data_IF_511715366017
#
_entry.id   IF_511715366017
#
_cell.length_a   1.000
_cell.length_b   1.000
_cell.length_c   1.000
_cell.angle_alpha   90.00
_cell.angle_beta   90.00
_cell.angle_gamma   90.00
#
_symmetry.space_group_name_H-M   'P 1'
#
loop_
_entity.id
_entity.type
_entity.pdbx_description
1 polymer ?
#
# COMPACT_ATOMS: atom_id res chain seq x y z
N UNK A 1 -14.86 42.30 -38.49
CA UNK A 1 -15.16 41.06 -39.03
C UNK A 1 -13.94 40.01 -38.93
N UNK A 2 -13.39 40.46 -39.56
CA UNK A 2 -11.72 39.45 -39.76
C UNK A 2 -10.81 39.17 -38.60
N UNK A 3 -10.61 40.19 -37.80
CA UNK A 3 -9.69 40.44 -36.51
C UNK A 3 -10.48 39.69 -35.53
N UNK A 4 -11.89 39.13 -35.52
CA UNK A 4 -12.53 38.69 -34.33
C UNK A 4 -12.30 37.40 -34.39
N UNK A 5 -11.98 36.99 -35.69
CA UNK A 5 -12.17 35.31 -35.94
C UNK A 5 -10.22 34.91 -35.80
N UNK A 6 -9.55 35.64 -36.27
CA UNK A 6 -7.40 35.95 -35.74
C UNK A 6 -7.47 35.66 -34.23
N UNK A 7 -8.32 36.50 -33.49
CA UNK A 7 -8.12 36.40 -32.20
C UNK A 7 -8.78 35.14 -31.47
N UNK A 8 -9.93 34.42 -31.78
CA UNK A 8 -10.18 33.29 -31.53
C UNK A 8 -9.45 32.25 -32.08
N UNK A 9 -8.83 32.04 -33.15
CA UNK A 9 -7.86 31.18 -33.45
C UNK A 9 -7.07 30.95 -32.58
N UNK A 10 -6.39 32.11 -32.78
CA UNK A 10 -4.80 32.24 -31.56
C UNK A 10 -5.16 31.94 -29.87
N UNK A 11 -6.52 32.31 -29.61
CA UNK A 11 -6.58 31.81 -28.33
C UNK A 11 -6.86 30.42 -28.15
N UNK A 12 -7.70 29.80 -29.21
CA UNK A 12 -7.81 28.21 -29.18
C UNK A 12 -6.82 27.84 -29.42
N UNK A 13 -5.33 27.98 -30.22
CA UNK A 13 -4.14 27.78 -30.45
C UNK A 13 -3.84 27.43 -29.12
N UNK A 14 -3.50 28.47 -28.22
CA UNK A 14 -3.03 28.79 -26.97
C UNK A 14 -3.83 27.65 -25.80
N UNK A 15 -5.09 27.58 -25.59
CA UNK A 15 -5.38 26.58 -25.07
C UNK A 15 -5.43 25.04 -25.26
N UNK A 16 -5.33 25.10 -27.00
CA UNK A 16 -4.62 23.32 -27.26
C UNK A 16 -2.95 23.41 -26.60
N UNK A 17 -1.97 24.00 -27.01
CA UNK A 17 -1.38 24.18 -26.24
C UNK A 17 -1.07 23.47 -25.12
N UNK A 18 -1.35 24.53 -24.01
CA UNK A 18 -1.55 24.46 -22.57
C UNK A 18 -2.27 23.19 -22.33
N UNK A 19 -3.26 22.57 -22.84
CA UNK A 19 -3.68 21.38 -22.54
C UNK A 19 -2.85 19.76 -23.04
N UNK A 20 -2.59 20.50 -23.88
CA UNK A 20 -1.39 19.46 -24.55
C UNK A 20 0.16 19.52 -23.47
N UNK A 21 0.28 20.36 -23.07
CA UNK A 21 1.39 20.48 -22.16
C UNK A 21 1.09 19.86 -20.67
N UNK A 22 0.02 19.83 -20.10
CA UNK A 22 -1.02 19.49 -18.84
C UNK A 22 -0.85 18.10 -19.28
N UNK A 23 -1.07 17.53 -20.22
CA UNK A 23 -1.76 16.27 -20.84
C UNK A 23 -0.38 15.41 -20.50
N UNK A 24 0.84 16.18 -21.12
CA UNK A 24 2.24 15.57 -21.06
C UNK A 24 2.96 15.06 -19.55
N UNK A 25 2.72 16.11 -19.05
CA UNK A 25 3.09 16.02 -17.55
C UNK A 25 2.29 15.63 -16.80
N UNK A 26 1.08 15.36 -16.93
CA UNK A 26 0.19 14.31 -16.08
C UNK A 26 0.38 13.00 -16.22
N UNK A 27 0.62 12.79 -18.09
CA UNK A 27 1.51 11.20 -18.59
C UNK A 27 2.37 11.00 -17.72
N UNK A 28 3.27 12.25 -17.69
CA UNK A 28 5.11 11.49 -17.19
C UNK A 28 4.77 11.44 -15.84
N UNK A 29 3.84 12.54 -14.68
CA UNK A 29 3.88 12.04 -13.17
C UNK A 29 2.74 10.12 -13.16
N UNK A 30 1.97 10.26 -13.73
CA UNK A 30 1.23 9.29 -13.79
C UNK A 30 2.44 7.46 -13.54
N UNK A 31 3.07 7.81 -15.08
CA UNK A 31 4.20 6.92 -15.24
C UNK A 31 4.83 6.80 -14.30
N UNK A 32 5.96 8.06 -13.31
CA UNK A 32 6.57 8.04 -12.63
C UNK A 32 5.82 7.38 -11.26
N UNK A 33 4.69 8.00 -10.78
CA UNK A 33 3.75 7.37 -9.58
C UNK A 33 3.25 5.70 -9.98
N UNK A 34 3.16 5.26 -10.99
CA UNK A 34 2.80 3.92 -11.49
C UNK A 34 4.01 2.92 -11.46
N UNK A 35 5.15 3.98 -11.61
CA UNK A 35 6.72 2.53 -11.51
C UNK A 35 6.94 2.63 -10.23
N UNK A 36 6.61 4.13 -9.28
CA UNK A 36 6.83 3.63 -8.00
C UNK A 36 6.40 2.75 -7.62
N UNK A 37 4.97 3.20 -7.25
CA UNK A 37 3.99 2.10 -6.51
C UNK A 37 4.15 0.67 -7.09
N UNK A 38 4.97 0.20 -8.36
CA UNK A 38 4.72 -0.77 -8.56
C UNK A 38 6.61 -1.65 -7.78
N UNK A 39 7.26 -0.74 -7.90
CA UNK A 39 8.83 -0.56 -7.54
C UNK A 39 8.83 -1.14 -5.91
N UNK A 40 7.81 0.15 -5.14
CA UNK A 40 7.36 -0.40 -3.51
C UNK A 40 7.00 -1.63 -3.46
N UNK A 41 5.72 -1.84 -4.67
CA UNK A 41 5.02 -3.51 -4.01
C UNK A 41 5.89 -4.66 -3.91
N UNK A 42 6.80 -4.40 -5.41
CA UNK A 42 7.29 -5.56 -5.95
C UNK A 42 8.64 -5.81 -4.74
N UNK A 43 9.44 -4.66 -4.07
CA UNK A 43 10.13 -4.69 -2.73
C UNK A 43 9.55 -5.21 -1.43
N UNK A 44 8.15 -4.62 -1.74
CA UNK A 44 7.43 -5.22 -0.42
C UNK A 44 7.20 -6.66 -0.26
N UNK A 45 7.03 -6.87 -1.67
CA UNK A 45 6.48 -8.27 -1.50
C UNK A 45 7.65 -8.93 -1.55
N UNK A 46 9.06 -9.08 -1.99
CA UNK A 46 10.15 -9.71 -1.46
C UNK A 46 10.32 -9.55 0.22
N UNK A 47 10.52 -8.51 0.79
CA UNK A 47 10.47 -8.55 2.39
C UNK A 47 9.39 -9.64 2.74
N UNK A 48 8.15 -9.51 2.60
CA UNK A 48 6.82 -10.10 2.62
C UNK A 48 7.19 -11.70 2.96
N UNK A 49 7.82 -12.18 1.72
CA UNK A 49 8.49 -13.73 1.28
C UNK A 49 9.69 -13.98 2.50
N UNK A 50 10.28 -13.14 2.82
CA UNK A 50 11.26 -13.89 3.31
C UNK A 50 11.39 -13.51 4.68
N UNK A 51 10.22 -12.94 5.42
CA UNK A 51 9.42 -12.64 6.53
C UNK A 51 8.52 -14.17 6.73
N UNK A 52 8.03 -14.23 6.00
CA UNK A 52 6.81 -15.39 6.25
C UNK A 52 8.29 -16.99 6.39
N UNK A 53 8.95 -17.28 5.58
CA UNK A 53 10.08 -18.24 5.90
C UNK A 53 10.27 -18.02 7.14
N UNK A 54 10.91 -16.87 7.34
CA UNK A 54 11.38 -16.68 8.92
C UNK A 54 10.13 -16.76 10.24
N UNK A 55 9.29 -16.77 9.79
CA UNK A 55 8.04 -17.22 10.69
C UNK A 55 7.69 -18.30 10.62
N UNK A 56 7.79 -19.09 9.36
CA UNK A 56 8.01 -20.52 9.17
C UNK A 56 8.94 -21.32 10.20
N UNK A 57 10.84 -20.61 9.88
CA UNK A 57 11.52 -21.53 10.11
C UNK A 57 11.42 -21.43 11.94
N UNK A 58 11.60 -20.14 12.47
CA UNK A 58 11.03 -19.71 13.89
C UNK A 58 10.02 -20.99 14.68
N UNK A 59 8.54 -21.07 13.57
CA UNK A 59 7.73 -21.97 14.08
C UNK A 59 8.02 -23.38 14.20
N UNK A 60 8.84 -23.35 13.50
CA UNK A 60 9.11 -25.17 13.42
C UNK A 60 10.50 -25.33 14.71
N UNK A 61 11.71 -24.19 14.72
CA UNK A 61 12.44 -24.53 15.84
C UNK A 61 11.75 -24.17 17.55
N UNK A 62 10.52 -23.30 17.44
CA UNK A 62 9.79 -23.42 18.70
C UNK A 62 9.17 -24.54 18.90
N UNK A 63 8.91 -24.96 17.98
CA UNK A 63 7.70 -26.65 17.80
C UNK A 63 8.55 -27.64 18.05
N UNK A 64 9.89 -27.59 18.05
CA UNK A 64 10.92 -28.52 18.10
C UNK A 64 10.95 -28.76 19.87
N UNK A 65 11.98 -27.52 19.73
CA UNK A 65 12.59 -27.22 21.43
C UNK A 65 11.15 -27.57 22.22
N UNK A 66 10.02 -27.26 21.89
CA UNK A 66 8.60 -27.82 22.92
C UNK A 66 8.62 -29.02 22.97
N UNK A 67 8.36 -29.42 21.80
CA UNK A 67 8.58 -31.07 21.21
C UNK A 67 9.43 -31.71 22.05
N UNK A 68 10.71 -31.19 22.88
CA UNK A 68 11.62 -31.78 22.92
C UNK A 68 11.72 -32.28 24.71
N UNK A 69 11.42 -30.82 24.99
CA UNK A 69 10.53 -30.65 26.62
C UNK A 69 9.31 -31.65 27.31
N UNK A 70 8.26 -31.94 26.05
CA UNK A 70 7.37 -32.38 26.58
C UNK A 70 7.52 -34.17 25.69
N UNK A 71 8.72 -34.34 25.27
CA UNK A 71 9.12 -35.74 25.09
C UNK A 71 8.33 -36.54 23.41
N UNK A 72 7.27 -35.51 23.25
CA UNK A 72 6.18 -35.83 22.45
C UNK A 72 6.07 -34.83 21.02
N UNK A 73 7.20 -34.62 19.61
CA UNK A 73 7.11 -33.45 18.74
C UNK A 73 5.81 -33.24 18.47
N UNK A 74 4.80 -33.83 18.39
CA UNK A 74 3.28 -33.40 18.26
C UNK A 74 2.66 -32.44 18.90
N UNK A 75 3.04 -32.75 20.31
CA UNK A 75 2.19 -31.68 21.55
C UNK A 75 3.12 -30.26 21.16
N UNK A 76 4.45 -30.47 20.84
CA UNK A 76 5.12 -28.66 20.54
C UNK A 76 4.50 -28.20 19.25
N UNK A 77 4.44 -29.27 17.97
CA UNK A 77 3.83 -28.30 17.03
C UNK A 77 2.09 -28.08 17.50
N UNK A 78 1.05 -28.41 17.94
CA UNK A 78 -0.20 -28.15 18.45
C UNK A 78 -0.35 -26.85 19.66
N UNK A 79 0.71 -26.94 20.32
CA UNK A 79 1.05 -25.60 20.84
C UNK A 79 1.17 -24.27 20.40
N UNK A 80 2.36 -24.82 19.53
CA UNK A 80 2.65 -23.32 18.71
C UNK A 80 1.37 -23.16 17.82
N UNK A 81 1.01 -24.14 17.24
CA UNK A 81 0.05 -23.91 16.46
C UNK A 81 -1.78 -23.15 17.00
N UNK A 82 -1.90 -23.52 18.19
CA UNK A 82 -2.80 -23.04 19.13
C UNK A 82 -2.49 -21.51 19.51
N UNK A 83 -1.05 -20.93 19.66
CA UNK A 83 -0.58 -19.77 19.45
C UNK A 83 -0.89 -18.81 18.69
N UNK A 84 -0.46 -19.63 17.54
CA UNK A 84 -0.88 -18.78 16.04
C UNK A 84 -2.35 -18.42 15.69
N UNK A 85 -3.01 -19.35 16.19
CA UNK A 85 -4.32 -19.03 15.89
C UNK A 85 -5.21 -17.96 17.09
N UNK A 86 -4.50 -18.13 18.29
CA UNK A 86 -4.71 -17.02 19.26
C UNK A 86 -4.18 -15.37 18.80
N UNK A 87 -2.80 -15.74 18.02
CA UNK A 87 -3.08 -14.57 17.47
C UNK A 87 -3.45 -14.03 16.34
N UNK A 88 -4.39 -15.20 15.72
CA UNK A 88 -5.24 -14.50 14.59
C UNK A 88 -6.26 -14.00 15.12
N UNK A 89 -6.85 -14.55 16.09
CA UNK A 89 -7.93 -14.03 16.52
C UNK A 89 -8.01 -12.72 17.19
N UNK A 90 -6.82 -12.02 17.59
CA UNK A 90 -6.46 -11.02 18.50
C UNK A 90 -6.22 -9.70 16.99
N UNK A 91 -5.79 -10.72 16.25
CA UNK A 91 -5.64 -9.79 14.86
C UNK A 91 -7.04 -9.50 14.06
N UNK A 92 -7.79 -10.63 14.09
CA UNK A 92 -8.80 -10.15 13.54
C UNK A 92 -10.07 -9.28 14.56
N UNK A 93 -9.50 -9.18 15.50
CA UNK A 93 -10.57 -8.15 16.60
C UNK A 93 -9.71 -6.97 16.57
N UNK A 94 -8.77 -6.22 16.11
CA UNK A 94 -7.93 -6.11 16.39
C UNK A 94 -7.77 -4.69 14.57
N UNK A 95 -8.15 -5.30 13.80
CA UNK A 95 -8.30 -5.30 12.15
C UNK A 95 -9.28 -4.52 11.97
N UNK A 96 -10.60 -4.00 13.10
CA UNK A 96 -11.63 -3.47 13.08
C UNK A 96 -11.15 -1.63 13.36
N UNK A 97 -9.73 -1.95 14.06
CA UNK A 97 -9.36 -0.72 14.68
C UNK A 97 -8.01 -0.21 14.44
N UNK A 98 -7.17 -0.86 14.22
CA UNK A 98 -5.65 -0.98 13.66
C UNK A 98 -5.63 -0.33 11.96
N UNK A 99 -6.43 -1.09 11.24
CA UNK A 99 -6.52 -0.65 9.88
C UNK A 99 -7.23 0.05 9.24
N UNK A 100 -8.71 -0.17 10.18
CA UNK A 100 -9.63 0.69 9.75
C UNK A 100 -9.62 2.56 9.70
N UNK A 101 -8.96 2.69 10.50
CA UNK A 101 -8.53 4.37 11.11
C UNK A 101 -7.44 4.58 10.37
N UNK A 102 -6.56 4.40 10.39
CA UNK A 102 -5.65 4.67 9.31
C UNK A 102 -6.03 4.60 8.02
N UNK A 103 -5.87 3.80 7.24
CA UNK A 103 -7.07 4.12 5.98
C UNK A 103 -7.85 4.62 5.83
N UNK A 104 -8.89 4.66 6.34
CA UNK A 104 -9.68 5.69 6.70
C UNK A 104 -9.37 7.50 6.97
N UNK A 105 -8.22 7.52 8.23
CA UNK A 105 -7.56 8.64 7.93
C UNK A 105 -6.93 9.32 6.97
N UNK A 106 -6.29 8.32 5.92
CA UNK A 106 -5.43 8.53 4.57
C UNK A 106 -6.38 9.03 3.60
N UNK A 107 -7.41 8.03 3.50
CA UNK A 107 -8.45 8.56 2.34
C UNK A 107 -9.01 10.23 3.07
N UNK A 108 -8.89 10.70 4.59
CA UNK A 108 -10.04 11.59 4.42
C UNK A 108 -8.42 12.72 4.53
N UNK A 109 -7.43 13.00 4.61
CA UNK A 109 -6.35 13.30 4.29
C UNK A 109 -6.19 13.33 2.54
N UNK A 110 -6.19 12.55 1.64
CA UNK A 110 -6.03 12.80 0.66
C UNK A 110 -7.58 13.82 -0.16
N UNK A 111 -8.58 13.04 0.71
CA UNK A 111 -9.79 13.97 0.06
C UNK A 111 -10.13 15.43 0.41
N UNK A 112 -9.75 15.32 2.06
CA UNK A 112 -10.22 17.20 2.21
C UNK A 112 -8.59 18.01 2.62
N UNK A 113 -7.79 16.75 2.57
CA UNK A 113 -6.17 17.40 3.16
C UNK A 113 -5.45 18.07 1.70
N UNK A 114 -6.25 18.66 0.67
CA UNK A 114 -5.75 19.46 -0.24
C UNK A 114 -6.26 21.06 -0.63
N UNK A 115 -7.50 20.87 0.81
CA UNK A 115 -8.18 22.36 0.71
C UNK A 115 -7.37 23.31 1.41
N UNK A 116 -6.67 22.90 2.54
CA UNK A 116 -5.84 24.07 3.58
C UNK A 116 -4.59 24.11 3.52
N UNK A 117 -3.94 24.39 2.06
CA UNK A 117 -3.08 25.03 1.82
C UNK A 117 -3.07 26.18 0.53
N UNK A 118 -4.33 27.54 1.68
CA UNK A 118 -4.22 28.93 0.79
C UNK A 118 -4.54 29.54 2.00
N UNK A 119 -3.71 29.98 2.49
CA UNK A 119 -3.70 30.99 3.31
C UNK A 119 -1.94 31.56 3.15
#
# INVERSE_FOLDING_TARGET
>A
MEKAYANIEELADSVKEYVNTRIESTKLTVAEKSSAIIANLAAGMVVAIVFLFFIIFAGIALALVLGEWIGENWAGFLIVAGIYLLIAIIVWFARGRLIRLPVMNAMIKQLFGNDDEED
#
